data_IF_362969329556
#
_entry.id   IF_362969329556
#
_cell.length_a   1.000
_cell.length_b   1.000
_cell.length_c   1.000
_cell.angle_alpha   90.00
_cell.angle_beta   90.00
_cell.angle_gamma   90.00
#
_symmetry.space_group_name_H-M   'P 1'
#
loop_
_entity.id
_entity.type
_entity.pdbx_description
1 polymer ?
#
# COMPACT_ATOMS: atom_id res chain seq x y z
N UNK A 1 -20.34 2.06 11.53
CA UNK A 1 -19.65 3.07 11.25
C UNK A 1 -18.62 3.40 11.00
N UNK A 2 -17.23 2.73 10.88
CA UNK A 2 -15.93 3.33 10.55
C UNK A 2 -16.18 3.33 8.91
N UNK A 3 -16.64 2.04 8.33
CA UNK A 3 -16.46 1.67 6.93
C UNK A 3 -17.38 3.33 6.02
N UNK A 4 -18.18 3.46 6.44
CA UNK A 4 -19.13 4.64 6.17
C UNK A 4 -18.08 5.68 5.99
N UNK A 5 -16.98 6.11 6.83
CA UNK A 5 -16.67 7.19 7.45
C UNK A 5 -15.34 7.14 6.40
N UNK A 6 -14.84 6.22 6.31
CA UNK A 6 -14.03 5.75 5.12
C UNK A 6 -14.57 5.74 3.74
N UNK A 7 -15.77 5.23 2.99
CA UNK A 7 -16.05 6.09 2.23
C UNK A 7 -16.04 6.84 1.87
N UNK A 8 -17.19 7.60 3.00
CA UNK A 8 -16.77 9.11 2.75
C UNK A 8 -15.60 10.00 2.14
N UNK A 9 -15.05 9.70 3.22
CA UNK A 9 -13.30 10.34 3.37
C UNK A 9 -12.60 10.10 2.20
N UNK A 10 -12.58 8.61 1.66
CA UNK A 10 -12.11 8.63 0.36
C UNK A 10 -12.85 9.38 -0.69
N UNK A 11 -14.00 9.08 -0.81
CA UNK A 11 -14.83 9.86 -2.12
C UNK A 11 -13.91 11.58 -1.91
N UNK A 12 -14.66 11.99 -0.86
CA UNK A 12 -14.47 13.67 -0.81
C UNK A 12 -13.26 13.89 -0.86
N UNK A 13 -11.84 13.43 -0.78
CA UNK A 13 -10.53 13.39 -1.09
C UNK A 13 -10.36 13.19 -2.57
N UNK A 14 -10.52 12.38 -3.51
CA UNK A 14 -10.87 11.55 -4.65
C UNK A 14 -11.79 12.83 -5.39
N UNK A 15 -12.58 13.45 -5.22
CA UNK A 15 -13.18 14.75 -5.58
C UNK A 15 -12.31 15.86 -5.69
N UNK A 16 -11.75 16.35 -4.53
CA UNK A 16 -10.91 17.70 -4.23
C UNK A 16 -9.81 17.27 -5.25
N UNK A 17 -9.39 16.20 -5.16
CA UNK A 17 -8.36 15.80 -6.61
C UNK A 17 -8.88 15.86 -7.76
N UNK A 18 -9.89 15.71 -8.22
CA UNK A 18 -10.16 15.88 -9.74
C UNK A 18 -10.74 17.13 -9.87
N UNK A 19 -11.32 18.09 -8.91
CA UNK A 19 -11.54 19.40 -8.80
C UNK A 19 -10.34 20.62 -8.81
N UNK A 20 -9.48 20.47 -8.32
CA UNK A 20 -7.96 20.59 -8.48
C UNK A 20 -7.48 20.33 -9.70
N UNK A 21 -7.89 19.18 -10.42
CA UNK A 21 -7.24 19.33 -11.61
C UNK A 21 -7.59 20.31 -12.68
N UNK A 22 -6.68 21.15 -13.16
CA UNK A 22 -7.55 21.84 -14.34
C UNK A 22 -6.18 21.07 -15.64
N UNK A 23 -5.31 20.52 -15.26
CA UNK A 23 -4.53 19.52 -16.36
C UNK A 23 -4.15 18.31 -15.82
N UNK A 24 -3.74 17.72 -16.55
CA UNK A 24 -3.30 15.91 -16.62
C UNK A 24 -2.50 15.85 -15.53
N UNK A 25 -0.91 16.71 -15.63
CA UNK A 25 -0.12 16.47 -14.41
C UNK A 25 -1.07 17.22 -12.94
N UNK A 26 -1.64 18.33 -12.69
CA UNK A 26 -2.14 18.75 -11.94
C UNK A 26 -3.18 17.87 -11.30
N UNK A 27 -3.68 16.96 -11.94
CA UNK A 27 -4.52 15.87 -11.09
C UNK A 27 -3.56 14.83 -10.52
N UNK A 28 -2.58 14.56 -11.93
CA UNK A 28 -1.70 13.73 -10.93
C UNK A 28 -0.92 13.67 -9.78
N UNK A 29 -0.28 15.32 -9.85
CA UNK A 29 0.26 15.59 -8.50
C UNK A 29 -0.68 16.32 -7.01
N UNK A 30 -2.54 16.12 -7.44
CA UNK A 30 -3.34 16.19 -6.66
C UNK A 30 -3.19 14.83 -5.95
N UNK A 31 -3.64 13.45 -6.83
CA UNK A 31 -3.72 12.38 -6.24
C UNK A 31 -2.43 11.67 -5.57
N UNK A 32 -1.32 12.00 -6.06
CA UNK A 32 0.31 11.68 -5.23
C UNK A 32 0.12 12.31 -3.54
N UNK A 33 -0.45 13.66 -3.59
CA UNK A 33 -0.63 14.14 -2.84
C UNK A 33 -1.53 13.80 -1.39
N UNK A 34 -2.60 13.99 -2.18
CA UNK A 34 -3.73 13.87 -1.53
C UNK A 34 -4.04 11.84 -0.76
N UNK A 35 -3.47 10.96 -1.57
CA UNK A 35 -3.53 9.83 -1.25
C UNK A 35 -2.95 9.51 -0.01
N UNK A 36 -1.68 10.15 0.77
CA UNK A 36 -1.04 9.95 1.56
C UNK A 36 -2.02 10.38 2.90
N UNK A 37 -2.51 11.68 2.68
CA UNK A 37 -3.46 11.80 3.46
C UNK A 37 -4.69 10.86 3.78
N UNK A 38 -4.89 10.72 2.69
CA UNK A 38 -6.40 9.66 3.17
C UNK A 38 -5.71 8.52 3.66
N UNK A 39 -4.91 7.80 3.78
CA UNK A 39 -4.05 6.90 4.44
C UNK A 39 -3.97 6.81 5.74
N UNK A 40 -3.20 8.24 6.08
CA UNK A 40 -3.32 8.80 7.25
C UNK A 40 -4.85 8.95 7.89
N UNK A 41 -5.15 9.62 7.79
CA UNK A 41 -6.77 9.89 8.15
C UNK A 41 -7.44 8.55 8.26
N UNK A 42 -7.60 7.77 7.39
CA UNK A 42 -7.71 6.01 7.65
C UNK A 42 -6.54 5.12 8.52
N UNK A 43 -5.77 4.99 8.63
CA UNK A 43 -4.93 4.66 9.99
C UNK A 43 -5.52 5.34 11.11
N UNK A 44 -5.68 6.62 11.47
CA UNK A 44 -6.19 7.08 12.47
C UNK A 44 -7.56 6.78 13.32
N UNK A 45 -8.30 6.64 12.05
CA UNK A 45 -9.42 6.04 12.36
C UNK A 45 -9.77 4.19 13.22
N UNK A 46 -8.97 3.90 12.41
CA UNK A 46 -8.58 2.58 12.30
C UNK A 46 -7.97 2.32 14.08
N UNK A 47 -6.91 3.12 14.05
CA UNK A 47 -6.17 2.74 15.31
C UNK A 47 -6.99 3.35 16.75
N UNK A 48 -8.22 4.17 16.41
CA UNK A 48 -8.69 4.66 17.77
C UNK A 48 -9.72 3.41 18.26
N UNK A 49 -10.04 2.23 17.15
CA UNK A 49 -10.85 1.48 17.21
C UNK A 49 -10.68 -0.09 17.49
N UNK A 50 -8.97 -0.03 17.52
CA UNK A 50 -8.16 -1.38 17.84
C UNK A 50 -7.75 -1.40 19.12
N UNK A 51 -7.79 -2.57 19.69
CA UNK A 51 -7.10 -3.31 20.68
C UNK A 51 -5.31 -2.74 20.71
N UNK A 52 -4.57 -2.93 21.75
CA UNK A 52 -3.21 -2.52 21.84
C UNK A 52 -2.49 -3.95 21.16
N UNK A 53 -3.30 -5.04 21.52
CA UNK A 53 -3.40 -6.13 20.73
C UNK A 53 -2.99 -6.22 19.44
N UNK A 54 -4.17 -6.34 19.02
CA UNK A 54 -4.13 -5.67 17.20
C UNK A 54 -3.15 -4.69 16.61
N UNK A 55 -3.03 -3.57 17.57
CA UNK A 55 -2.05 -2.70 17.25
C UNK A 55 -0.82 -3.20 16.70
N UNK A 56 -0.20 -4.06 17.69
CA UNK A 56 1.07 -4.52 17.59
C UNK A 56 1.27 -5.30 16.17
N UNK A 57 0.46 -6.62 16.07
CA UNK A 57 0.21 -7.43 15.08
C UNK A 57 0.10 -6.76 13.89
N UNK A 58 -0.98 -5.84 13.91
CA UNK A 58 -0.90 -4.77 12.40
C UNK A 58 0.76 -3.85 12.19
N UNK A 59 1.33 -3.60 13.41
CA UNK A 59 2.49 -2.59 12.62
C UNK A 59 3.30 -4.10 12.78
N UNK A 60 3.46 -4.75 13.31
CA UNK A 60 4.62 -5.74 12.93
C UNK A 60 4.12 -6.37 11.46
N UNK A 61 2.58 -6.92 10.68
CA UNK A 61 2.29 -7.00 9.32
C UNK A 61 2.88 -5.96 8.66
N UNK A 62 2.94 -4.68 9.17
CA UNK A 62 3.15 -3.28 7.84
C UNK A 62 4.29 -3.28 8.14
N UNK A 63 5.53 -3.73 8.95
CA UNK A 63 7.18 -3.22 8.70
C UNK A 63 7.20 -4.68 7.51
N UNK A 64 6.67 -6.17 7.83
CA UNK A 64 6.64 -6.64 6.74
C UNK A 64 6.11 -6.87 5.27
N UNK A 65 5.43 -6.50 5.52
CA UNK A 65 4.57 -5.40 4.16
C UNK A 65 5.33 -4.76 3.17
N UNK A 66 6.42 -3.65 4.08
CA UNK A 66 7.19 -2.74 3.40
C UNK A 66 8.05 -2.99 3.44
N UNK A 67 8.89 -4.32 3.82
CA UNK A 67 9.82 -4.95 3.37
C UNK A 67 9.72 -5.63 2.28
N UNK A 68 8.70 -6.32 2.12
CA UNK A 68 8.23 -7.14 0.79
C UNK A 68 8.26 -6.21 -0.24
N UNK A 69 7.65 -5.42 -0.35
CA UNK A 69 7.17 -4.13 -1.31
C UNK A 69 8.88 -3.74 -1.64
N UNK A 70 9.81 -3.58 -1.02
CA UNK A 70 11.22 -2.87 -1.51
C UNK A 70 11.74 -3.75 -1.96
N UNK A 71 11.84 -5.28 -1.56
CA UNK A 71 12.55 -6.10 -1.98
C UNK A 71 11.87 -6.56 -3.88
N UNK A 72 10.30 -6.60 -4.01
CA UNK A 72 9.71 -6.70 -4.95
C UNK A 72 10.16 -5.97 -6.25
N UNK A 73 10.51 -4.25 -5.55
CA UNK A 73 11.20 -3.28 -6.77
C UNK A 73 12.07 -3.80 -6.78
N UNK A 74 13.15 -4.19 -5.91
CA UNK A 74 14.43 -4.27 -6.18
C UNK A 74 14.39 -5.61 -6.96
N UNK A 75 13.81 -6.69 -7.24
CA UNK A 75 14.19 -7.72 -8.00
C UNK A 75 13.35 -7.32 -9.67
N UNK A 76 12.53 -6.12 -9.40
CA UNK A 76 11.86 -5.99 -10.53
C UNK A 76 13.47 -5.53 -11.39
N UNK A 77 13.44 -4.26 -10.77
CA UNK A 77 14.63 -3.51 -11.62
C UNK A 77 16.38 -4.66 -11.78
N UNK A 78 16.24 -4.92 -10.85
CA UNK A 78 17.80 -5.74 -11.25
C UNK A 78 16.99 -7.28 -12.27
N UNK A 79 16.30 -8.12 -12.20
CA UNK A 79 15.50 -8.87 -13.75
C UNK A 79 15.24 -8.24 -14.88
N UNK A 80 14.69 -6.88 -14.59
CA UNK A 80 14.80 -6.42 -15.77
C UNK A 80 15.79 -6.00 -16.60
N UNK A 81 17.15 -5.94 -15.78
CA UNK A 81 18.72 -5.76 -16.86
C UNK A 81 19.01 -7.30 -17.59
N UNK A 82 18.54 -8.27 -17.37
CA UNK A 82 18.63 -9.85 -17.91
C UNK A 82 17.35 -10.00 -18.55
N UNK A 83 16.46 -9.72 -18.87
CA UNK A 83 15.17 -10.52 -19.01
C UNK A 83 14.13 -8.96 -19.47
N UNK A 84 13.05 -9.60 -20.60
CA UNK A 84 12.15 -9.11 -20.52
C UNK A 84 11.29 -8.48 -19.59
N UNK A 85 11.07 -6.92 -19.75
CA UNK A 85 10.17 -6.51 -18.92
C UNK A 85 8.88 -7.30 -17.68
N UNK A 86 8.02 -8.18 -19.16
CA UNK A 86 7.01 -9.03 -18.45
C UNK A 86 7.49 -10.12 -17.66
N UNK A 87 8.39 -10.60 -18.12
CA UNK A 87 9.14 -11.90 -17.50
C UNK A 87 9.72 -11.23 -15.76
N UNK A 88 10.47 -10.20 -15.93
CA UNK A 88 10.77 -9.91 -14.52
C UNK A 88 9.67 -9.38 -13.86
N UNK A 89 8.61 -8.79 -13.88
CA UNK A 89 7.72 -8.79 -13.36
C UNK A 89 6.83 -10.15 -12.64
N UNK A 90 6.73 -11.16 -13.65
CA UNK A 90 6.70 -12.49 -13.14
C UNK A 90 7.17 -13.06 -12.48
N UNK A 91 8.81 -12.74 -12.52
CA UNK A 91 9.63 -13.70 -11.71
C UNK A 91 9.67 -12.57 -10.10
N UNK A 92 9.55 -11.95 -10.45
CA UNK A 92 10.01 -10.99 -9.10
C UNK A 92 8.41 -11.04 -7.78
N UNK A 93 7.28 -11.31 -8.64
CA UNK A 93 6.08 -11.46 -8.04
C UNK A 93 5.65 -12.71 -7.40
N UNK A 94 6.09 -13.85 -8.36
CA UNK A 94 6.63 -15.07 -7.34
C UNK A 94 7.36 -15.14 -6.31
N UNK A 95 8.68 -14.44 -6.20
CA UNK A 95 9.35 -14.40 -4.94
C UNK A 95 8.52 -13.23 -4.05
N UNK A 96 7.99 -12.57 -4.44
CA UNK A 96 7.16 -11.68 -3.49
C UNK A 96 6.30 -12.39 -2.91
N UNK A 97 5.03 -13.22 -3.41
CA UNK A 97 4.31 -14.44 -2.97
C UNK A 97 4.93 -15.40 -2.04
N UNK A 98 6.15 -16.01 -2.25
CA UNK A 98 6.78 -16.56 -1.24
C UNK A 98 7.10 -16.37 -0.31
N UNK A 99 7.78 -15.27 -0.43
CA UNK A 99 8.58 -13.89 0.61
C UNK A 99 6.43 -14.20 2.09
N UNK A 100 5.56 -13.28 1.42
CA UNK A 100 4.38 -13.34 1.82
C UNK A 100 3.65 -14.23 2.62
N UNK A 101 3.74 -15.42 2.24
CA UNK A 101 3.43 -17.41 2.39
C UNK A 101 4.39 -17.37 3.16
N UNK A 102 5.82 -17.04 3.50
CA UNK A 102 6.75 -17.08 4.57
C UNK A 102 6.51 -16.12 5.72
N UNK A 103 6.08 -15.13 5.70
CA UNK A 103 5.99 -14.07 6.57
C UNK A 103 4.73 -14.93 7.23
N UNK A 104 3.71 -15.17 6.74
CA UNK A 104 2.48 -15.44 7.25
C UNK A 104 2.65 -16.95 7.86
N UNK A 105 3.50 -18.23 7.71
CA UNK A 105 3.65 -18.64 8.23
C UNK A 105 4.59 -18.62 9.54
N UNK A 106 5.26 -17.89 9.55
CA UNK A 106 6.56 -17.66 10.46
C UNK A 106 5.66 -16.86 11.57
N UNK A 107 4.40 -16.23 11.28
CA UNK A 107 3.64 -15.68 11.97
C UNK A 107 2.34 -16.11 12.79
N UNK A 108 2.18 -17.88 12.29
CA UNK A 108 0.87 -18.49 12.79
C UNK A 108 1.69 -19.96 13.99
N UNK A 109 3.17 -19.28 13.72
CA UNK A 109 3.90 -20.14 14.93
C UNK A 109 4.20 -19.27 16.43
#
# INVERSE_FOLDING_TARGET
MSYVAQFLLGGTIMVCAALLSKSKYLFLSGVITLLPIMTLANIYLQMHHMSVNDFRLTQKNAMFGAFGVVIFIALIFTLTQWVKPLHAVFGAFTVYVLYMIGCKLWFAS
#
